data_IF_047043810605
#
_entry.id   IF_047043810605
#
_cell.length_a   1.000
_cell.length_b   1.000
_cell.length_c   1.000
_cell.angle_alpha   90.00
_cell.angle_beta   90.00
_cell.angle_gamma   90.00
#
_symmetry.space_group_name_H-M   'P 1'
#
loop_
_entity.id
_entity.type
_entity.pdbx_description
1 polymer ?
#
# COMPACT_ATOMS: atom_id res chain seq x y z
N UNK A 1 6.49 -2.39 -6.26
CA UNK A 1 5.76 -1.18 -6.14
C UNK A 1 4.95 -0.99 -7.27
N UNK A 2 3.21 0.19 -6.45
CA UNK A 2 2.56 0.32 -7.22
C UNK A 2 2.85 1.34 -8.07
N UNK A 3 1.61 2.30 -9.44
CA UNK A 3 2.31 3.22 -10.12
C UNK A 3 1.70 4.21 -10.25
N UNK A 4 1.74 4.84 -8.63
CA UNK A 4 1.72 5.77 -8.30
C UNK A 4 2.93 6.97 -8.76
N UNK A 5 2.38 8.30 -9.24
CA UNK A 5 3.33 9.05 -9.75
C UNK A 5 4.68 9.18 -8.70
N UNK A 6 4.77 9.72 -7.52
CA UNK A 6 5.56 9.74 -6.82
C UNK A 6 6.52 8.84 -6.91
N UNK A 7 6.09 7.69 -7.06
CA UNK A 7 7.22 6.48 -7.50
C UNK A 7 8.31 6.50 -8.33
N UNK A 8 7.41 7.29 -9.09
CA UNK A 8 8.18 7.48 -10.53
C UNK A 8 9.18 8.56 -11.26
N UNK A 9 9.76 9.39 -9.76
CA UNK A 9 10.32 10.67 -9.52
C UNK A 9 11.57 10.63 -9.56
N UNK A 10 12.54 11.13 -10.35
CA UNK A 10 14.14 11.36 -10.92
C UNK A 10 14.58 10.52 -9.40
N UNK A 11 15.63 9.33 -9.82
CA UNK A 11 16.48 9.40 -8.50
C UNK A 11 15.84 7.83 -7.77
N UNK A 12 14.44 7.91 -8.02
CA UNK A 12 14.13 6.61 -7.55
C UNK A 12 14.36 5.12 -7.75
N UNK A 13 14.68 5.01 -8.48
CA UNK A 13 14.94 3.88 -9.07
C UNK A 13 16.41 3.48 -8.62
N UNK A 14 17.62 4.60 -9.48
CA UNK A 14 18.77 4.62 -8.72
C UNK A 14 19.16 3.78 -7.57
N UNK A 15 18.35 4.75 -6.46
CA UNK A 15 18.20 4.43 -5.01
C UNK A 15 17.97 3.06 -4.82
N UNK A 16 16.67 2.65 -5.18
CA UNK A 16 16.59 0.89 -5.09
C UNK A 16 17.53 0.28 -5.67
N UNK A 17 17.88 0.56 -6.78
CA UNK A 17 18.77 -0.58 -7.43
C UNK A 17 20.57 -0.30 -6.84
N UNK A 18 20.94 0.85 -6.09
CA UNK A 18 22.29 0.95 -5.52
C UNK A 18 22.28 0.15 -4.36
N UNK A 19 21.19 -0.57 -3.95
CA UNK A 19 21.16 -1.64 -2.78
C UNK A 19 20.93 -2.71 -2.82
N UNK A 20 21.10 -3.04 -4.49
CA UNK A 20 20.74 -4.39 -4.64
C UNK A 20 19.65 -4.93 -5.06
N UNK A 21 18.70 -4.18 -4.71
CA UNK A 21 17.26 -4.56 -5.17
C UNK A 21 16.79 -4.03 -6.37
N UNK A 22 16.34 -4.91 -7.04
CA UNK A 22 15.21 -4.46 -8.40
C UNK A 22 13.67 -4.15 -8.14
N UNK A 23 13.62 -3.35 -9.05
CA UNK A 23 12.48 -2.43 -9.16
C UNK A 23 11.52 -3.44 -10.18
N UNK A 24 10.57 -3.32 -9.69
CA UNK A 24 9.49 -4.05 -10.39
C UNK A 24 8.04 -2.84 -10.05
N UNK A 25 7.44 -2.37 -11.11
CA UNK A 25 6.18 -1.52 -11.15
C UNK A 25 5.08 -2.84 -11.48
N UNK A 26 4.25 -2.73 -10.50
CA UNK A 26 2.66 -3.58 -11.14
C UNK A 26 1.58 -2.43 -11.92
N UNK A 27 1.52 -3.18 -12.81
CA UNK A 27 0.28 -3.11 -14.32
C UNK A 27 -0.79 -1.96 -13.19
N UNK A 28 -1.08 -1.22 -13.73
CA UNK A 28 -2.12 0.21 -13.54
C UNK A 28 -3.56 -0.54 -12.90
N UNK A 29 -3.60 -0.31 -11.55
CA UNK A 29 -5.15 -0.90 -11.04
C UNK A 29 -5.06 -2.37 -10.81
N UNK A 30 -3.81 -3.07 -10.42
CA UNK A 30 -3.50 -4.00 -10.51
C UNK A 30 -3.15 -4.61 -8.87
N UNK A 31 -4.53 -3.89 -7.65
CA UNK A 31 -4.24 -4.55 -6.35
C UNK A 31 -3.88 -6.09 -6.30
N UNK A 32 -4.24 -6.78 -7.02
CA UNK A 32 -4.42 -8.20 -6.77
C UNK A 32 -2.89 -8.68 -6.81
N UNK A 33 -1.76 -8.07 -7.23
CA UNK A 33 -0.24 -8.43 -7.72
C UNK A 33 0.27 -7.92 -6.43
N UNK A 34 -0.12 -7.19 -5.67
CA UNK A 34 0.25 -6.15 -4.35
C UNK A 34 0.42 -7.21 -3.00
N UNK A 35 1.55 -7.64 -2.30
CA UNK A 35 1.46 -8.73 -1.35
C UNK A 35 0.43 -8.22 0.27
N UNK A 36 1.06 -6.49 -0.26
CA UNK A 36 0.57 -6.27 1.01
C UNK A 36 -1.15 -6.15 1.43
N UNK A 37 -1.83 -6.06 0.30
CA UNK A 37 -3.00 -6.03 0.49
C UNK A 37 -3.74 -6.91 1.70
N UNK A 38 -3.23 -7.78 1.54
CA UNK A 38 -4.43 -8.26 2.41
C UNK A 38 -3.56 -8.27 3.99
N UNK A 39 -2.57 -7.73 4.01
CA UNK A 39 -2.39 -7.19 5.53
C UNK A 39 -3.27 -6.22 5.77
N UNK A 40 -4.08 -4.86 5.21
CA UNK A 40 -4.44 -4.12 5.65
C UNK A 40 -5.83 -4.83 6.20
N UNK A 41 -6.51 -6.17 5.76
CA UNK A 41 -7.63 -6.55 6.38
C UNK A 41 -7.45 -6.76 7.39
N UNK A 42 -6.25 -6.93 8.50
CA UNK A 42 -5.93 -7.30 9.65
C UNK A 42 -5.12 -5.96 10.40
N UNK A 43 -4.86 -4.95 9.69
CA UNK A 43 -4.73 -3.97 10.33
C UNK A 43 -5.67 -2.63 10.23
N UNK A 44 -6.77 -2.97 9.15
CA UNK A 44 -8.20 -2.32 9.92
C UNK A 44 -8.82 -3.27 11.11
N UNK A 45 -8.88 -4.39 11.16
CA UNK A 45 -10.05 -4.91 11.99
C UNK A 45 -8.80 -4.71 13.52
N UNK A 46 -7.45 -4.77 13.79
CA UNK A 46 -6.55 -4.42 14.79
C UNK A 46 -7.28 -2.59 14.83
N UNK A 47 -7.53 -1.65 14.62
CA UNK A 47 -7.57 -0.59 14.28
C UNK A 47 -9.23 -0.19 15.48
N UNK A 48 -10.07 -0.98 14.51
CA UNK A 48 -11.21 -1.13 14.72
C UNK A 48 -11.64 -1.64 16.52
N UNK A 49 -10.64 -2.95 16.93
CA UNK A 49 -10.97 -3.21 18.15
C UNK A 49 -10.78 -2.33 18.91
N UNK A 50 -9.75 -1.47 18.57
CA UNK A 50 -9.05 0.00 19.55
C UNK A 50 -10.16 0.66 19.32
N UNK A 51 -10.84 1.28 18.61
CA UNK A 51 -11.70 2.23 18.33
C UNK A 51 -12.94 1.70 19.67
N UNK A 52 -13.46 3.15 20.40
CA UNK A 52 -14.71 3.00 20.61
C UNK A 52 -15.79 3.08 19.70
N UNK A 53 -16.70 2.57 19.93
CA UNK A 53 -17.74 1.97 18.69
C UNK A 53 -17.90 3.55 18.44
N UNK A 54 -18.04 3.64 16.96
CA UNK A 54 -18.96 4.77 16.26
C UNK A 54 -20.37 4.59 16.19
N UNK A 55 -20.91 5.81 17.28
CA UNK A 55 -22.14 5.88 17.46
C UNK A 55 -22.43 5.68 15.68
N UNK A 56 -23.32 4.52 15.58
CA UNK A 56 -24.13 4.76 14.57
C UNK A 56 -25.30 5.33 13.97
N UNK A 57 -24.32 6.69 13.07
CA UNK A 57 -25.43 7.76 12.60
C UNK A 57 -25.82 7.01 11.66
N UNK A 58 -27.70 5.86 11.87
CA UNK A 58 -28.28 5.85 10.89
C UNK A 58 -28.78 6.99 10.29
N UNK A 59 -28.44 7.35 9.17
CA UNK A 59 -29.36 8.22 8.58
C UNK A 59 -30.04 7.54 7.30
#
# INVERSE_FOLDING_TARGET
>A
MDNFSSHKVTGIKEAIEAVGARLVYLSPYSPDFSPIENCWSKVKEFLRSLAAPQALNVL
#
